data_IF_437227996487
#
_entry.id   IF_437227996487
#
_cell.length_a   1.000
_cell.length_b   1.000
_cell.length_c   1.000
_cell.angle_alpha   90.00
_cell.angle_beta   90.00
_cell.angle_gamma   90.00
#
_symmetry.space_group_name_H-M   'P 1'
#
loop_
_entity.id
_entity.type
_entity.pdbx_description
1 polymer ?
#
# COMPACT_ATOMS: atom_id res chain seq x y z
N UNK A 1 -16.38 -20.36 -6.04
CA UNK A 1 -16.04 -21.50 -5.72
C UNK A 1 -16.07 -21.26 -4.26
N UNK A 2 -16.20 -22.49 -3.43
CA UNK A 2 -17.00 -22.68 -2.31
C UNK A 2 -15.64 -23.56 -1.26
N UNK A 3 -14.60 -24.13 -2.28
CA UNK A 3 -13.55 -24.46 -2.27
C UNK A 3 -12.21 -24.07 -1.76
N UNK A 4 -11.94 -24.56 -0.99
CA UNK A 4 -10.28 -24.08 -0.70
C UNK A 4 -9.26 -24.27 -1.70
N UNK A 5 -8.19 -23.37 -2.22
CA UNK A 5 -7.55 -23.77 -3.35
C UNK A 5 -6.02 -24.14 -2.62
N UNK A 6 -5.62 -25.30 -3.58
CA UNK A 6 -4.04 -25.55 -2.57
C UNK A 6 -3.12 -24.59 -3.27
N UNK A 7 -2.33 -23.93 -2.02
CA UNK A 7 -1.20 -23.24 -2.51
C UNK A 7 -0.18 -23.89 -2.92
N UNK A 8 0.25 -24.90 -1.69
CA UNK A 8 1.37 -25.83 -2.02
C UNK A 8 0.93 -27.71 -1.72
N UNK A 9 1.37 -28.05 -2.15
CA UNK A 9 1.75 -29.44 -2.06
C UNK A 9 0.32 -30.13 -1.79
N UNK A 10 -0.98 -29.85 -1.59
CA UNK A 10 -1.97 -30.29 -1.07
C UNK A 10 -2.16 -29.87 0.35
N UNK A 11 -1.05 -29.46 1.52
CA UNK A 11 -1.06 -29.03 2.92
C UNK A 11 -0.80 -27.61 2.94
N UNK A 12 -1.07 -26.41 2.34
CA UNK A 12 -1.30 -25.30 2.46
C UNK A 12 -2.00 -24.76 1.46
N UNK A 13 -3.34 -24.14 2.43
CA UNK A 13 -4.92 -24.50 0.97
C UNK A 13 -5.12 -22.74 1.79
N UNK A 14 -5.73 -21.99 1.00
CA UNK A 14 -5.63 -20.60 0.48
C UNK A 14 -7.64 -20.60 0.67
N UNK A 15 -7.71 -20.40 2.13
CA UNK A 15 -9.12 -20.09 2.61
C UNK A 15 -9.98 -18.61 2.95
N UNK A 16 -9.37 -17.91 1.87
CA UNK A 16 -9.57 -16.44 2.20
C UNK A 16 -10.86 -16.01 1.24
N UNK A 17 -11.15 -15.11 0.85
CA UNK A 17 -12.46 -14.57 -0.01
C UNK A 17 -12.31 -13.02 -0.77
N UNK A 18 -13.00 -13.08 -1.63
CA UNK A 18 -13.01 -11.68 -2.07
C UNK A 18 -14.35 -10.87 -2.37
N UNK A 19 -13.84 -9.50 -1.89
CA UNK A 19 -15.16 -8.97 -1.41
C UNK A 19 -15.19 -8.00 -2.87
N UNK A 20 -15.99 -7.76 -3.31
CA UNK A 20 -16.15 -7.23 -4.64
C UNK A 20 -17.79 -5.87 -4.49
N UNK A 21 -17.63 -5.47 -3.76
CA UNK A 21 -18.73 -5.07 -2.76
C UNK A 21 -18.22 -3.40 -2.24
N UNK A 22 -17.10 -4.03 -1.02
CA UNK A 22 -16.93 -2.88 -0.67
C UNK A 22 -16.28 -1.18 -1.47
N UNK A 23 -16.44 -0.42 -1.06
CA UNK A 23 -16.50 0.88 -2.25
C UNK A 23 -15.57 1.67 -1.69
N UNK A 24 -14.64 1.08 -0.40
CA UNK A 24 -13.91 1.93 0.17
C UNK A 24 -12.73 0.80 0.88
N UNK A 25 -11.59 0.95 0.93
CA UNK A 25 -10.76 0.53 2.20
C UNK A 25 -10.76 1.26 2.82
N UNK A 26 -10.45 1.05 4.48
CA UNK A 26 -10.21 2.35 5.62
C UNK A 26 -11.68 3.05 5.65
N UNK A 27 -12.73 3.11 4.56
CA UNK A 27 -13.73 3.96 4.29
C UNK A 27 -12.82 5.50 3.80
N UNK A 28 -11.94 5.37 3.19
CA UNK A 28 -11.05 5.97 2.70
C UNK A 28 -10.68 5.74 0.94
N UNK A 29 -10.00 4.73 0.90
CA UNK A 29 -9.33 4.45 -0.58
C UNK A 29 -10.54 3.59 -0.89
N UNK A 30 -10.46 4.32 -2.76
CA UNK A 30 -11.50 3.85 -3.83
C UNK A 30 -11.01 2.49 -4.14
N UNK A 31 -12.23 1.33 -3.90
CA UNK A 31 -12.06 -0.08 -4.33
C UNK A 31 -12.58 -0.65 -5.37
N UNK A 32 -12.11 0.32 -7.33
CA UNK A 32 -12.74 0.02 -8.04
C UNK A 32 -12.48 -1.57 -8.43
N UNK A 33 -11.43 -2.44 -8.34
CA UNK A 33 -11.39 -4.25 -8.34
C UNK A 33 -11.54 -4.42 -7.27
N UNK A 34 -12.32 -4.07 -5.97
CA UNK A 34 -12.72 -4.61 -4.89
C UNK A 34 -11.33 -4.83 -4.15
N UNK A 35 -11.32 -6.18 -3.47
CA UNK A 35 -10.25 -6.17 -2.65
C UNK A 35 -10.50 -7.86 -2.18
N UNK A 36 -9.45 -8.99 -1.81
CA UNK A 36 -9.13 -10.20 -1.05
C UNK A 36 -8.92 -9.82 0.20
N UNK A 37 -9.60 -10.76 0.88
CA UNK A 37 -9.30 -11.20 2.59
C UNK A 37 -8.19 -12.17 2.30
N UNK A 38 -6.86 -12.65 2.54
CA UNK A 38 -6.24 -13.75 1.99
C UNK A 38 -6.11 -14.52 3.64
N UNK A 39 -6.57 -15.72 3.81
CA UNK A 39 -6.05 -16.43 5.01
C UNK A 39 -6.04 -17.82 4.12
N UNK A 40 -4.97 -18.78 5.26
CA UNK A 40 -4.14 -19.94 4.42
C UNK A 40 -4.50 -20.91 6.20
N UNK A 41 -4.30 -21.85 5.40
CA UNK A 41 -4.86 -23.30 6.17
C UNK A 41 -3.57 -24.02 6.40
N UNK A 42 -2.49 -24.18 6.86
CA UNK A 42 -1.85 -25.15 7.04
C UNK A 42 -2.52 -26.79 7.85
N UNK A 43 -2.35 -27.78 7.09
CA UNK A 43 -2.92 -29.30 7.02
C UNK A 43 -1.90 -30.32 7.55
N UNK A 44 -0.90 -30.22 8.55
CA UNK A 44 -0.20 -31.37 8.99
C UNK A 44 -0.28 -32.22 9.81
N UNK A 45 0.04 -32.62 11.10
CA UNK A 45 -0.04 -33.17 12.70
C UNK A 45 -1.10 -32.75 13.17
N UNK A 46 -0.64 -31.45 13.37
CA UNK A 46 -1.14 -30.12 13.97
C UNK A 46 -1.50 -29.15 12.50
N UNK A 47 -2.94 -28.50 12.76
CA UNK A 47 -3.23 -27.77 12.06
C UNK A 47 -3.26 -26.24 12.42
N UNK A 48 -2.85 -25.69 11.31
CA UNK A 48 -2.62 -23.93 11.61
C UNK A 48 -3.67 -23.44 10.34
N UNK A 49 -4.19 -22.27 11.22
CA UNK A 49 -4.87 -21.30 10.34
C UNK A 49 -3.73 -20.13 10.49
N UNK A 50 -3.91 -19.49 9.42
CA UNK A 50 -2.72 -18.13 9.55
C UNK A 50 -4.27 -16.51 8.98
N UNK A 51 -4.11 -16.02 9.87
CA UNK A 51 -4.79 -14.64 9.99
C UNK A 51 -6.37 -14.90 9.53
N UNK A 52 -7.12 -14.32 9.95
CA UNK A 52 -9.07 -14.74 9.71
C UNK A 52 -9.13 -13.50 8.09
N UNK A 53 -10.45 -13.18 8.74
CA UNK A 53 -10.89 -12.35 7.52
C UNK A 53 -12.30 -11.04 7.69
N UNK A 54 -12.22 -10.21 7.11
CA UNK A 54 -13.52 -9.50 7.62
C UNK A 54 -14.91 -9.69 8.05
N UNK A 55 -15.35 -9.72 8.95
CA UNK A 55 -16.26 -10.36 9.39
C UNK A 55 -17.76 -10.52 8.93
N UNK A 56 -17.85 -9.37 7.54
CA UNK A 56 -19.19 -10.12 6.76
C UNK A 56 -18.77 -10.66 6.00
N UNK A 57 -17.93 -11.32 5.99
CA UNK A 57 -17.56 -12.92 5.28
C UNK A 57 -17.07 -14.36 5.90
N UNK A 58 -17.41 -13.94 7.18
CA UNK A 58 -17.42 -14.85 8.36
C UNK A 58 -17.60 -16.07 7.93
N UNK A 59 -18.72 -16.11 7.36
CA UNK A 59 -19.89 -17.60 7.16
C UNK A 59 -18.99 -18.22 5.56
N UNK A 60 -18.96 -17.74 4.91
CA UNK A 60 -18.17 -18.46 3.85
C UNK A 60 -16.60 -18.70 3.88
N UNK A 61 -16.01 -18.21 4.93
CA UNK A 61 -14.71 -18.48 5.43
C UNK A 61 -14.77 -19.66 6.47
N UNK A 62 -15.51 -19.60 7.12
CA UNK A 62 -15.87 -20.69 8.02
C UNK A 62 -15.90 -21.69 7.59
N UNK A 63 -17.07 -21.99 6.58
CA UNK A 63 -17.21 -22.89 5.65
C UNK A 63 -15.68 -23.23 4.52
N UNK A 64 -15.34 -22.72 4.15
CA UNK A 64 -14.14 -22.43 3.63
C UNK A 64 -12.67 -24.20 4.81
N UNK A 65 -12.69 -23.02 6.35
CA UNK A 65 -11.85 -24.14 6.92
C UNK A 65 -12.58 -25.17 7.36
N UNK A 66 -13.58 -24.94 7.27
CA UNK A 66 -14.26 -26.66 8.29
C UNK A 66 -14.14 -27.48 6.75
N UNK A 67 -14.79 -27.28 5.31
CA UNK A 67 -13.93 -28.21 4.22
C UNK A 67 -12.77 -28.67 4.33
N UNK A 68 -12.03 -27.68 4.24
CA UNK A 68 -10.33 -27.83 4.32
C UNK A 68 -9.81 -28.53 5.28
N UNK A 69 -10.02 -28.68 6.26
CA UNK A 69 -10.27 -29.19 7.60
C UNK A 69 -10.35 -30.89 7.85
N UNK A 70 -11.21 -30.97 7.10
CA UNK A 70 -12.29 -32.45 6.47
C UNK A 70 -12.28 -32.99 7.70
N UNK A 71 -13.48 -32.55 8.87
CA UNK A 71 -13.07 -33.39 10.26
C UNK A 71 -12.69 -32.75 11.11
N UNK A 72 -11.40 -32.81 11.03
CA UNK A 72 -10.28 -32.46 11.66
C UNK A 72 -10.59 -31.18 12.77
N UNK A 73 -9.97 -31.15 14.21
CA UNK A 73 -9.85 -30.05 14.86
C UNK A 73 -8.53 -28.69 14.54
N UNK A 74 -8.99 -27.93 14.83
CA UNK A 74 -8.13 -26.55 14.83
C UNK A 74 -7.49 -26.20 15.78
N UNK A 75 -5.84 -26.75 15.55
CA UNK A 75 -5.00 -26.51 16.72
C UNK A 75 -4.73 -25.09 17.35
N UNK A 76 -4.16 -24.56 16.24
CA UNK A 76 -3.51 -23.03 16.02
C UNK A 76 -3.92 -21.68 14.99
N UNK A 77 -4.58 -20.93 16.06
CA UNK A 77 -4.82 -19.28 14.78
C UNK A 77 -3.52 -18.53 14.89
N UNK A 78 -2.62 -18.46 13.80
CA UNK A 78 -1.50 -17.67 13.46
C UNK A 78 -2.40 -16.47 13.99
N UNK A 79 -2.32 -15.43 14.40
CA UNK A 79 -2.44 -13.65 13.65
C UNK A 79 -1.25 -12.87 13.58
N UNK A 80 -1.01 -12.58 12.67
CA UNK A 80 0.12 -11.90 12.38
C UNK A 80 -0.07 -10.39 12.17
N UNK A 81 -1.46 -9.94 12.06
CA UNK A 81 -1.99 -8.66 12.09
C UNK A 81 -3.68 -8.20 12.52
N UNK A 82 -3.97 -7.04 13.23
CA UNK A 82 -4.72 -7.30 14.35
C UNK A 82 -5.84 -6.25 13.77
N UNK A 83 -5.78 -5.93 12.45
CA UNK A 83 -6.51 -5.04 11.41
C UNK A 83 -7.94 -5.92 11.30
N UNK A 84 -8.65 -5.04 11.48
CA UNK A 84 -10.15 -5.87 11.67
C UNK A 84 -10.44 -6.80 10.51
N UNK A 85 -10.32 -6.13 9.40
CA UNK A 85 -10.08 -7.19 8.11
C UNK A 85 -9.59 -8.53 7.89
N UNK A 86 -8.55 -8.84 8.74
CA UNK A 86 -7.71 -9.98 9.08
C UNK A 86 -8.00 -10.42 10.27
N UNK A 87 -8.81 -9.85 11.41
CA UNK A 87 -9.07 -9.84 12.31
C UNK A 87 -10.59 -10.22 12.98
N UNK A 88 -11.63 -9.97 11.88
CA UNK A 88 -12.99 -9.39 12.02
C UNK A 88 -13.37 -10.55 12.70
N UNK A 89 -12.95 -12.09 12.04
CA UNK A 89 -13.83 -13.15 11.90
C UNK A 89 -13.64 -13.95 13.18
N UNK A 90 -12.30 -13.81 14.19
CA UNK A 90 -11.67 -14.30 15.29
C UNK A 90 -12.69 -14.98 16.48
N UNK A 91 -13.68 -14.08 16.55
CA UNK A 91 -14.93 -14.34 17.49
C UNK A 91 -15.70 -15.55 17.08
N UNK A 92 -15.95 -15.48 15.93
CA UNK A 92 -16.81 -16.62 15.58
C UNK A 92 -16.05 -17.98 15.31
N UNK A 93 -14.99 -17.80 14.59
CA UNK A 93 -13.83 -18.88 14.47
C UNK A 93 -13.52 -19.61 16.02
N UNK A 94 -13.38 -19.06 17.15
CA UNK A 94 -13.66 -19.05 18.32
C UNK A 94 -14.66 -19.67 19.25
N UNK A 95 -15.83 -19.29 18.72
CA UNK A 95 -16.87 -20.00 19.29
C UNK A 95 -16.96 -21.33 18.44
N UNK A 96 -16.86 -21.71 16.71
CA UNK A 96 -16.88 -22.69 16.27
C UNK A 96 -15.72 -23.80 16.59
N UNK A 97 -14.58 -23.14 16.84
CA UNK A 97 -13.17 -24.13 17.63
C UNK A 97 -13.01 -23.66 18.97
N UNK A 98 -13.78 -24.00 20.30
CA UNK A 98 -13.22 -23.50 21.35
C UNK A 98 -11.84 -23.82 21.73
N UNK A 99 -11.59 -24.83 21.56
CA UNK A 99 -9.74 -25.38 21.78
C UNK A 99 -8.48 -24.76 20.98
N UNK A 100 -8.82 -23.90 20.40
CA UNK A 100 -7.97 -23.40 19.32
C UNK A 100 -7.19 -22.54 20.04
N UNK A 101 -5.71 -22.79 20.08
CA UNK A 101 -4.69 -21.72 20.20
C UNK A 101 -4.47 -20.40 19.82
N UNK A 102 -4.32 -19.28 20.09
CA UNK A 102 -4.47 -18.25 19.01
C UNK A 102 -2.92 -18.07 19.58
N UNK A 103 -2.24 -18.25 18.52
CA UNK A 103 -0.62 -17.64 18.68
C UNK A 103 -0.33 -16.31 18.11
N UNK A 104 0.32 -15.24 18.99
CA UNK A 104 0.69 -13.94 18.96
C UNK A 104 1.21 -13.39 19.67
N UNK A 105 1.97 -12.45 19.54
CA UNK A 105 2.68 -11.32 20.84
C UNK A 105 2.07 -10.68 21.27
N UNK A 106 2.05 -10.11 23.08
CA UNK A 106 1.51 -9.50 23.55
C UNK A 106 0.93 -8.20 23.30
N UNK A 107 1.30 -7.74 22.59
CA UNK A 107 0.54 -6.33 21.58
C UNK A 107 -0.54 -7.04 20.65
N UNK A 108 -0.33 -7.90 20.25
CA UNK A 108 -1.49 -9.05 19.84
C UNK A 108 -2.81 -9.05 20.84
N UNK A 109 -2.12 -9.58 21.82
CA UNK A 109 -3.15 -10.26 22.82
C UNK A 109 -3.81 -9.08 23.64
N UNK A 110 -3.67 -7.72 23.45
CA UNK A 110 -3.78 -6.51 23.92
C UNK A 110 -4.75 -6.48 23.05
N UNK A 111 -4.89 -6.64 22.05
CA UNK A 111 -5.76 -5.86 21.21
C UNK A 111 -6.96 -6.75 20.73
N UNK A 112 -6.47 -8.00 21.40
CA UNK A 112 -7.65 -9.62 21.16
C UNK A 112 -8.52 -9.01 22.03
N UNK A 113 -8.19 -9.06 23.13
CA UNK A 113 -8.97 -8.10 24.41
C UNK A 113 -9.79 -6.91 24.01
N UNK A 114 -9.21 -6.31 23.70
CA UNK A 114 -10.00 -4.78 23.23
C UNK A 114 -11.02 -5.07 22.27
N UNK A 115 -10.61 -5.70 21.09
CA UNK A 115 -11.36 -5.97 19.87
C UNK A 115 -12.77 -7.21 20.27
N UNK A 116 -12.19 -8.31 20.98
CA UNK A 116 -13.14 -10.01 20.52
C UNK A 116 -13.39 -10.16 22.06
N UNK A 117 -12.64 -9.63 22.85
CA UNK A 117 -13.30 -9.80 24.85
C UNK A 117 -12.53 -11.20 24.70
N UNK A 118 -11.20 -11.88 24.41
CA UNK A 118 -10.59 -12.80 24.15
C UNK A 118 -9.15 -12.50 25.15
N UNK A 119 -9.08 -13.72 26.24
CA UNK A 119 -8.44 -13.32 26.92
C UNK A 119 -7.44 -14.61 27.77
N UNK A 120 -8.03 -15.82 26.93
CA UNK A 120 -7.93 -17.33 27.07
C UNK A 120 -7.47 -18.60 26.14
N UNK A 121 -7.00 -19.26 25.84
CA UNK A 121 -5.75 -19.85 24.84
C UNK A 121 -5.03 -18.76 24.07
N UNK A 122 -4.19 -18.32 24.66
CA UNK A 122 -3.18 -17.44 23.96
C UNK A 122 -2.12 -18.21 24.30
N UNK A 123 -0.96 -18.42 22.66
CA UNK A 123 -0.21 -19.00 23.03
C UNK A 123 1.65 -17.49 22.63
N UNK A 124 1.96 -16.94 23.06
CA UNK A 124 2.91 -16.25 23.26
C UNK A 124 3.71 -16.82 22.28
N UNK A 125 4.35 -15.71 21.52
CA UNK A 125 5.75 -15.93 20.37
C UNK A 125 6.45 -14.54 20.73
N UNK A 126 7.51 -14.59 20.22
CA UNK A 126 8.50 -13.62 20.30
C UNK A 126 9.61 -14.21 19.09
N UNK A 127 10.36 -12.87 18.70
CA UNK A 127 11.30 -13.01 17.80
C UNK A 127 12.32 -14.21 18.17
N UNK A 128 12.09 -14.82 16.84
CA UNK A 128 12.99 -16.48 16.31
C UNK A 128 12.14 -17.51 17.03
N UNK A 129 11.34 -17.22 17.72
CA UNK A 129 10.73 -18.62 17.98
C UNK A 129 10.15 -19.05 17.23
N UNK A 130 10.05 -20.78 17.59
CA UNK A 130 9.38 -21.81 16.33
C UNK A 130 8.06 -22.07 16.81
N UNK A 131 7.26 -22.60 16.13
CA UNK A 131 5.94 -23.89 16.24
C UNK A 131 5.97 -24.86 15.17
N UNK A 132 6.13 -25.87 15.67
CA UNK A 132 6.29 -27.51 14.60
C UNK A 132 5.14 -27.86 15.06
N UNK A 133 4.36 -28.16 13.80
CA UNK A 133 3.24 -28.84 12.84
C UNK A 133 3.39 -30.27 12.65
N UNK A 134 4.50 -30.69 12.86
CA UNK A 134 4.55 -32.19 12.28
C UNK A 134 6.01 -32.31 10.74
N UNK A 135 5.18 -32.03 9.92
CA UNK A 135 6.61 -31.92 8.64
C UNK A 135 6.79 -30.33 8.92
N UNK A 136 5.86 -29.21 8.97
CA UNK A 136 6.11 -27.75 8.93
C UNK A 136 6.57 -27.68 10.05
N UNK A 137 7.98 -26.72 10.02
CA UNK A 137 8.33 -25.24 11.09
C UNK A 137 7.94 -24.03 10.54
N UNK A 138 7.35 -23.24 11.65
CA UNK A 138 7.14 -22.20 11.40
C UNK A 138 8.13 -21.30 12.48
N UNK A 139 8.53 -19.78 12.04
CA UNK A 139 9.29 -19.16 12.25
C UNK A 139 8.69 -18.20 12.32
N UNK A 140 8.57 -17.10 13.60
CA UNK A 140 8.05 -15.84 13.81
C UNK A 140 9.12 -14.93 13.95
N UNK A 141 8.43 -13.71 12.59
CA UNK A 141 9.71 -12.26 13.18
C UNK A 141 8.90 -11.14 12.99
N UNK A 142 9.02 -10.67 14.10
CA UNK A 142 8.60 -9.28 14.34
C UNK A 142 8.67 -7.93 13.41
N UNK A 143 7.06 -7.46 12.57
CA UNK A 143 7.42 -6.41 11.80
C UNK A 143 6.58 -5.11 12.21
N UNK A 144 7.31 -4.64 13.71
CA UNK A 144 6.51 -4.04 14.37
C UNK A 144 6.20 -2.40 13.23
N UNK A 145 4.54 -2.11 13.33
CA UNK A 145 4.77 -0.80 12.17
C UNK A 145 5.07 -0.93 10.38
N UNK A 146 4.82 -2.69 10.53
CA UNK A 146 4.42 -2.44 9.23
C UNK A 146 3.20 -3.75 8.86
N UNK A 147 2.01 -2.59 9.18
CA UNK A 147 1.76 -0.93 9.52
C UNK A 147 1.01 -0.63 11.00
N UNK A 148 1.17 -2.04 11.65
CA UNK A 148 0.31 -1.53 12.89
C UNK A 148 2.08 -2.19 13.83
N UNK A 149 1.81 -2.16 15.11
CA UNK A 149 2.67 -2.15 16.17
C UNK A 149 2.65 -3.76 16.58
N UNK A 150 2.05 -4.51 16.43
CA UNK A 150 1.89 -5.92 16.82
C UNK A 150 2.03 -6.51 16.13
N UNK A 151 2.17 -6.11 14.64
CA UNK A 151 2.55 -7.03 13.22
C UNK A 151 3.98 -7.90 13.27
N UNK A 152 3.48 -9.44 13.20
CA UNK A 152 4.68 -10.45 12.60
C UNK A 152 4.39 -10.73 11.56
N UNK A 153 5.40 -11.58 11.26
CA UNK A 153 5.69 -12.03 9.58
C UNK A 153 5.85 -13.34 10.18
N UNK A 154 5.17 -14.60 9.60
CA UNK A 154 5.54 -16.07 9.88
C UNK A 154 5.85 -16.79 8.84
N UNK A 155 7.29 -17.43 8.98
CA UNK A 155 8.00 -17.97 7.87
C UNK A 155 8.07 -19.74 8.37
N UNK A 156 7.46 -20.12 7.07
CA UNK A 156 7.46 -21.62 6.85
C UNK A 156 8.65 -22.48 6.27
N UNK A 157 9.80 -22.71 7.14
CA UNK A 157 11.01 -23.14 6.96
C UNK A 157 10.56 -24.20 5.85
N UNK A 158 10.02 -25.32 5.59
CA UNK A 158 9.97 -26.76 5.08
C UNK A 158 9.71 -25.92 3.69
N UNK A 159 8.48 -25.38 3.10
CA UNK A 159 8.55 -24.95 2.26
C UNK A 159 8.44 -23.34 1.50
N UNK A 160 9.39 -22.86 2.47
CA UNK A 160 10.10 -21.53 2.09
C UNK A 160 8.56 -20.73 1.65
N UNK A 161 7.61 -20.76 2.45
CA UNK A 161 6.69 -19.95 2.25
C UNK A 161 7.21 -18.83 3.86
N UNK A 162 6.02 -17.45 2.98
CA UNK A 162 6.33 -16.33 4.16
C UNK A 162 5.19 -15.77 3.97
N UNK A 163 4.46 -15.98 4.92
CA UNK A 163 3.09 -15.06 5.72
C UNK A 163 2.85 -13.61 5.81
N UNK A 164 3.01 -12.77 5.28
CA UNK A 164 3.64 -11.60 5.25
C UNK A 164 2.62 -10.60 6.06
N UNK A 165 1.62 -11.10 6.75
CA UNK A 165 0.61 -9.87 6.70
C UNK A 165 0.28 -8.97 5.90
N UNK A 166 0.23 -7.55 5.45
CA UNK A 166 -0.30 -6.91 4.63
C UNK A 166 1.11 -6.58 4.08
N UNK A 167 2.16 -6.95 4.04
CA UNK A 167 3.49 -6.77 3.21
C UNK A 167 3.07 -7.21 2.08
N UNK A 168 3.81 -6.47 1.28
CA UNK A 168 3.64 -7.32 -0.39
C UNK A 168 2.17 -7.36 -0.75
N UNK A 169 1.16 -6.68 0.50
CA UNK A 169 -0.20 -6.60 -0.49
C UNK A 169 -1.06 -5.73 -1.64
N UNK A 170 -1.79 -5.99 -2.13
CA UNK A 170 -2.85 -5.17 -3.05
C UNK A 170 -4.00 -5.29 -3.19
N UNK A 171 -4.21 -3.91 -3.54
CA UNK A 171 -5.67 -3.98 -3.66
C UNK A 171 -6.28 -4.90 -5.21
N UNK A 172 -7.64 -4.77 -4.50
CA UNK A 172 -8.28 -6.06 -6.24
C UNK A 172 -8.08 -7.17 -5.47
N UNK A 173 -9.44 -7.70 -5.99
CA UNK A 173 -9.62 -8.92 -5.83
C UNK A 173 -8.84 -9.91 -6.84
N UNK A 174 -8.91 -11.68 -6.50
CA UNK A 174 -8.50 -12.76 -7.13
C UNK A 174 -9.56 -13.06 -8.18
N UNK A 175 -8.81 -12.75 -9.69
CA UNK A 175 -9.70 -13.14 -10.95
C UNK A 175 -9.37 -14.57 -10.94
N UNK A 176 -9.99 -15.43 -10.68
CA UNK A 176 -10.05 -16.69 -11.14
C UNK A 176 -8.97 -17.61 -10.63
N UNK A 177 -7.66 -17.04 -10.20
CA UNK A 177 -6.53 -17.70 -9.79
C UNK A 177 -6.31 -17.25 -8.24
N UNK A 178 -5.23 -18.20 -7.42
CA UNK A 178 -4.68 -17.22 -6.22
C UNK A 178 -3.27 -17.13 -6.36
N UNK A 179 -2.68 -18.01 -7.34
CA UNK A 179 -1.06 -17.81 -7.64
C UNK A 179 -0.86 -17.12 -8.62
N UNK A 180 0.25 -16.19 -8.94
CA UNK A 180 0.61 -15.16 -9.87
C UNK A 180 0.70 -16.00 -10.95
N UNK A 181 1.21 -17.32 -10.67
CA UNK A 181 1.50 -17.79 -12.41
C UNK A 181 0.09 -18.54 -12.98
N UNK A 182 -1.35 -18.21 -11.91
CA UNK A 182 -2.39 -18.81 -13.02
C UNK A 182 -3.28 -17.60 -13.32
N UNK A 183 -3.00 -16.44 -13.11
CA UNK A 183 -3.56 -15.38 -13.42
C UNK A 183 -3.23 -14.01 -14.15
N UNK A 184 -3.10 -13.23 -15.10
CA UNK A 184 -2.83 -12.11 -15.33
C UNK A 184 -2.57 -11.06 -13.78
N UNK A 185 -1.56 -10.89 -13.71
CA UNK A 185 -0.85 -9.79 -13.08
C UNK A 185 -0.89 -8.11 -12.89
N UNK A 186 -0.91 -7.72 -14.66
CA UNK A 186 0.00 -6.71 -14.32
C UNK A 186 -0.44 -5.63 -13.69
N UNK A 187 -2.25 -5.20 -13.14
CA UNK A 187 -2.51 -4.62 -12.84
C UNK A 187 -2.38 -4.74 -11.29
N UNK A 188 -2.19 -5.85 -10.76
CA UNK A 188 -1.70 -5.41 -8.96
C UNK A 188 -0.36 -4.72 -9.13
N UNK A 189 0.38 -4.88 -10.26
CA UNK A 189 1.68 -4.13 -9.72
C UNK A 189 1.09 -3.03 -9.00
N UNK A 190 0.57 -1.86 -10.56
CA UNK A 190 0.01 -0.92 -9.50
C UNK A 190 -0.46 -0.66 -8.53
N UNK A 191 -1.63 -1.68 -8.48
CA UNK A 191 -2.06 -1.87 -7.06
C UNK A 191 -1.50 -2.13 -5.81
N UNK A 192 -0.54 -2.45 -6.04
CA UNK A 192 0.80 -3.08 -4.62
C UNK A 192 1.17 -2.02 -4.37
N UNK A 193 1.88 -0.69 -5.74
CA UNK A 193 2.74 0.56 -5.30
C UNK A 193 1.60 1.60 -4.54
N UNK A 194 -0.16 1.44 -4.72
CA UNK A 194 -1.38 2.25 -4.69
C UNK A 194 -1.53 1.57 -3.01
N UNK A 195 -1.32 0.72 -2.69
CA UNK A 195 -1.66 0.16 -1.57
C UNK A 195 -0.39 0.34 -0.57
N UNK A 196 0.60 -0.08 -0.94
CA UNK A 196 2.26 0.62 -0.51
C UNK A 196 1.83 2.46 -0.03
N UNK A 197 1.65 3.12 -0.76
CA UNK A 197 1.70 4.75 -0.80
C UNK A 197 0.32 5.04 0.36
N UNK A 198 -0.68 4.81 0.06
CA UNK A 198 -1.57 4.22 1.20
C UNK A 198 -1.98 4.43 2.47
N UNK A 199 -1.30 2.73 2.73
CA UNK A 199 -1.17 2.24 3.92
C UNK A 199 -0.37 2.16 4.60
N UNK A 200 0.87 1.70 3.74
CA UNK A 200 2.09 1.77 4.75
C UNK A 200 3.20 3.00 4.58
N UNK A 201 2.83 3.50 3.39
CA UNK A 201 4.15 4.42 3.49
C UNK A 201 4.91 5.43 4.01
N UNK A 202 3.91 5.84 5.03
CA UNK A 202 4.72 6.51 6.75
C UNK A 202 6.34 5.93 6.54
N UNK A 203 5.94 4.13 6.74
CA UNK A 203 6.83 3.41 8.00
C UNK A 203 7.65 2.68 6.88
N UNK A 204 8.64 3.47 5.75
CA UNK A 204 9.52 3.30 5.08
C UNK A 204 10.91 2.58 5.98
N UNK A 205 10.98 3.52 7.18
CA UNK A 205 12.28 2.58 7.92
C UNK A 205 11.78 1.47 8.78
N UNK A 206 10.69 0.81 9.44
CA UNK A 206 10.09 -0.13 9.80
C UNK A 206 10.35 -1.06 8.51
N UNK A 207 9.79 -0.61 7.16
CA UNK A 207 9.99 -1.70 6.34
C UNK A 207 11.37 -2.65 6.05
N UNK A 208 12.12 -1.37 6.00
CA UNK A 208 13.81 -1.64 5.92
C UNK A 208 14.38 -3.03 6.48
N UNK A 209 14.11 -2.38 7.82
CA UNK A 209 14.26 -3.23 8.81
C UNK A 209 13.51 -5.04 8.73
N UNK A 210 12.29 -4.81 8.43
CA UNK A 210 11.40 -5.87 7.91
C UNK A 210 12.09 -7.09 7.13
N UNK A 211 12.35 -5.95 5.84
CA UNK A 211 13.06 -6.69 4.89
C UNK A 211 14.82 -7.27 5.41
N UNK A 212 15.33 -6.93 6.24
CA UNK A 212 16.82 -6.92 6.80
C UNK A 212 16.33 -7.93 7.28
N UNK A 213 15.70 -8.33 8.37
CA UNK A 213 15.82 -9.51 8.89
C UNK A 213 15.09 -10.76 8.00
N UNK A 214 14.29 -10.55 6.77
CA UNK A 214 14.04 -11.57 6.20
C UNK A 214 15.05 -11.87 4.86
N UNK A 215 16.26 -10.64 4.92
CA UNK A 215 17.19 -11.04 3.95
C UNK A 215 17.66 -12.55 3.92
N UNK A 216 18.39 -13.32 4.71
CA UNK A 216 18.90 -14.23 4.87
C UNK A 216 17.81 -15.53 4.67
N UNK A 217 16.59 -15.47 4.38
CA UNK A 217 15.44 -16.44 4.00
C UNK A 217 15.54 -16.98 2.59
N UNK A 218 15.19 -18.25 2.57
CA UNK A 218 15.39 -18.56 1.37
C UNK A 218 13.94 -18.95 1.00
N UNK A 219 13.16 -17.38 0.62
CA UNK A 219 12.13 -16.74 0.42
C UNK A 219 11.71 -17.20 -1.47
N UNK A 220 10.34 -18.49 -1.31
CA UNK A 220 9.99 -18.42 -2.69
C UNK A 220 8.61 -18.56 -3.12
N UNK A 221 8.18 -18.69 -2.26
CA UNK A 221 6.17 -17.88 -1.56
C UNK A 221 6.04 -16.67 -0.62
N UNK A 222 5.14 -15.95 -1.12
CA UNK A 222 4.98 -14.81 -0.28
C UNK A 222 3.49 -14.76 -0.57
N UNK A 223 2.80 -15.06 1.20
CA UNK A 223 1.29 -15.41 0.81
C UNK A 223 0.75 -13.81 2.23
N UNK A 224 0.54 -12.64 1.58
CA UNK A 224 0.12 -11.83 1.69
C UNK A 224 -1.67 -11.81 1.95
N UNK A 225 -2.05 -11.09 3.06
CA UNK A 225 -3.20 -10.70 3.68
C UNK A 225 -4.05 -9.72 2.35
N UNK A 226 -3.83 -9.44 1.32
CA UNK A 226 -4.32 -8.90 -0.02
C UNK A 226 -3.45 -9.79 -1.12
N UNK A 227 -4.31 -9.57 -1.90
CA UNK A 227 -3.68 -9.92 -3.39
C UNK A 227 -3.15 -11.41 -4.15
N UNK A 228 -2.07 -11.19 -4.98
CA UNK A 228 -2.52 -12.60 -5.54
C UNK A 228 -1.06 -13.43 -4.38
N UNK A 229 -1.11 -14.33 -4.23
CA UNK A 229 -0.27 -15.62 -3.64
C UNK A 229 1.24 -15.00 -4.63
N UNK A 230 2.77 -14.36 -4.49
CA UNK A 230 3.32 -14.54 -5.14
C UNK A 230 4.50 -15.31 -4.96
N UNK A 231 4.71 -16.16 -6.16
CA UNK A 231 5.65 -17.38 -6.23
C UNK A 231 6.72 -16.85 -7.55
N UNK A 232 6.44 -17.20 -8.46
CA UNK A 232 7.37 -16.49 -9.78
C UNK A 232 7.80 -15.04 -9.38
N UNK A 233 6.72 -14.35 -9.05
CA UNK A 233 7.28 -12.81 -9.18
C UNK A 233 7.60 -12.53 -7.37
N UNK A 234 8.14 -13.05 -6.70
CA UNK A 234 8.04 -13.14 -5.45
C UNK A 234 9.63 -11.79 -5.18
N UNK A 235 10.00 -12.24 -6.57
CA UNK A 235 11.47 -11.36 -6.18
C UNK A 235 11.25 -9.79 -6.26
N UNK A 236 10.33 -9.66 -7.62
CA UNK A 236 9.56 -8.40 -7.94
C UNK A 236 9.17 -7.36 -6.88
N UNK A 237 7.91 -8.52 -5.81
CA UNK A 237 7.24 -7.66 -4.94
C UNK A 237 8.08 -7.38 -3.76
N UNK A 238 9.06 -7.89 -3.64
CA UNK A 238 10.31 -7.67 -2.49
C UNK A 238 11.24 -6.34 -3.12
N UNK A 239 11.53 -6.30 -4.42
CA UNK A 239 12.29 -5.36 -5.00
C UNK A 239 11.15 -3.78 -4.90
N UNK A 240 9.97 -3.79 -5.46
CA UNK A 240 8.76 -2.94 -5.19
C UNK A 240 8.99 -2.45 -3.88
N UNK A 241 8.58 -3.26 -2.70
CA UNK A 241 8.94 -2.61 -1.15
C UNK A 241 10.12 -2.25 -0.48
N UNK A 242 11.18 -2.50 -1.25
CA UNK A 242 12.13 -1.91 -0.75
C UNK A 242 12.66 -1.02 -1.64
N UNK A 243 12.62 -0.33 -2.79
CA UNK A 243 12.19 0.88 -3.44
C UNK A 243 11.57 1.72 -2.66
N UNK A 244 10.29 1.92 -2.64
CA UNK A 244 9.49 1.99 -1.83
C UNK A 244 9.47 2.86 -0.76
N UNK A 245 10.15 1.68 0.19
CA UNK A 245 10.42 2.36 1.91
C UNK A 245 11.77 2.98 1.66
N UNK A 246 12.71 2.96 0.80
CA UNK A 246 13.75 3.85 0.77
C UNK A 246 13.35 5.36 -0.16
N UNK A 247 11.78 5.23 -0.36
CA UNK A 247 11.52 6.13 -1.10
C UNK A 247 12.17 6.84 -2.78
N UNK A 248 12.80 5.89 -3.21
CA UNK A 248 13.24 5.65 -4.45
C UNK A 248 11.91 5.62 -5.97
N UNK A 249 12.07 6.81 -5.86
CA UNK A 249 11.70 7.55 -7.18
C UNK A 249 11.78 7.16 -8.72
N UNK A 250 10.91 6.57 -9.59
CA UNK A 250 11.19 6.63 -11.36
C UNK A 250 11.58 7.30 -11.77
N UNK A 251 11.81 7.90 -12.82
CA UNK A 251 12.04 8.63 -13.78
C UNK A 251 10.80 8.93 -14.25
N UNK A 252 10.32 10.29 -13.71
CA UNK A 252 9.02 11.02 -14.43
C UNK A 252 8.35 11.91 -13.16
N UNK A 253 7.05 12.43 -13.52
CA UNK A 253 6.61 13.61 -13.10
C UNK A 253 5.05 13.55 -13.03
N UNK A 254 4.77 13.43 -11.55
CA UNK A 254 3.38 14.07 -11.51
C UNK A 254 3.09 15.58 -11.03
N UNK A 255 1.94 15.76 -12.25
CA UNK A 255 1.90 17.53 -11.84
C UNK A 255 0.04 17.00 -11.16
N UNK A 256 0.37 18.02 -10.02
CA UNK A 256 -0.98 18.05 -9.38
C UNK A 256 -1.56 19.26 -9.22
N UNK A 257 -2.74 19.23 -9.88
CA UNK A 257 -3.07 21.26 -9.54
C UNK A 257 -4.86 21.09 -8.89
N UNK A 258 -5.22 22.04 -8.83
CA UNK A 258 -6.40 22.92 -8.76
C UNK A 258 -6.98 23.67 -9.73
N UNK A 259 -8.17 23.66 -10.38
CA UNK A 259 -8.63 24.65 -10.86
C UNK A 259 -10.02 24.97 -11.33
N UNK A 260 -10.42 26.29 -11.08
CA UNK A 260 -11.45 26.74 -10.94
C UNK A 260 -12.21 26.54 -11.85
N UNK A 261 -12.00 27.84 -12.92
CA UNK A 261 -12.02 27.75 -14.16
C UNK A 261 -11.52 27.56 -15.62
N UNK A 262 -10.32 26.76 -15.03
CA UNK A 262 -9.04 26.61 -16.18
C UNK A 262 -8.24 26.78 -16.69
N UNK A 263 -7.64 28.17 -16.09
CA UNK A 263 -6.53 29.26 -15.92
C UNK A 263 -5.37 28.30 -15.16
N UNK A 264 -5.54 27.67 -13.61
CA UNK A 264 -4.41 27.17 -13.54
C UNK A 264 -4.20 25.39 -14.51
N UNK A 265 -4.97 25.09 -14.92
CA UNK A 265 -5.24 24.07 -15.88
C UNK A 265 -4.31 24.34 -16.88
N UNK A 266 -4.79 25.65 -17.59
CA UNK A 266 -3.72 25.70 -18.81
C UNK A 266 -2.47 25.78 -18.64
N UNK A 267 -1.71 26.46 -17.36
CA UNK A 267 -0.49 26.19 -16.70
C UNK A 267 0.06 25.10 -16.76
N UNK A 268 -0.72 23.47 -16.13
CA UNK A 268 -0.49 22.65 -15.85
C UNK A 268 -0.05 22.03 -17.24
N UNK A 269 -1.42 22.01 -18.10
CA UNK A 269 -1.02 21.57 -19.58
C UNK A 269 0.15 22.43 -20.40
N UNK A 270 0.90 23.48 -20.23
CA UNK A 270 1.69 24.20 -20.82
C UNK A 270 3.50 23.85 -20.08
N UNK A 271 3.11 23.17 -18.90
CA UNK A 271 4.10 22.75 -18.17
C UNK A 271 4.53 21.07 -18.41
N UNK A 272 3.29 20.39 -18.51
CA UNK A 272 3.50 19.36 -19.21
C UNK A 272 3.98 19.21 -20.46
N UNK A 273 3.58 19.91 -21.56
CA UNK A 273 4.08 19.92 -22.81
C UNK A 273 5.80 20.47 -22.43
N UNK A 274 6.21 21.17 -22.33
CA UNK A 274 7.50 21.66 -21.95
C UNK A 274 8.29 20.08 -21.64
N UNK A 275 7.68 19.70 -20.52
CA UNK A 275 8.73 18.13 -19.88
C UNK A 275 8.59 16.99 -21.06
N UNK A 276 7.22 16.95 -21.59
CA UNK A 276 7.60 16.11 -22.94
C UNK A 276 8.08 16.44 -24.14
N UNK A 277 8.31 18.06 -24.78
CA UNK A 277 9.64 18.29 -25.93
C UNK A 277 10.65 17.97 -24.92
N UNK A 278 11.06 17.97 -23.56
CA UNK A 278 12.34 17.86 -22.77
C UNK A 278 12.72 16.45 -22.80
N UNK A 279 11.54 15.41 -23.20
CA UNK A 279 12.07 14.18 -23.25
C UNK A 279 11.63 13.07 -22.18
N UNK A 280 10.99 13.88 -21.18
CA UNK A 280 10.32 13.29 -20.00
C UNK A 280 8.79 12.20 -20.47
N UNK A 281 9.31 11.24 -20.67
CA UNK A 281 7.88 10.20 -21.41
C UNK A 281 6.89 9.65 -19.86
N UNK A 282 7.06 10.10 -18.81
CA UNK A 282 5.89 9.49 -17.60
C UNK A 282 5.89 10.81 -16.93
N UNK A 283 4.61 11.32 -17.76
CA UNK A 283 4.42 12.49 -16.97
C UNK A 283 2.28 12.37 -16.37
N UNK A 284 2.27 12.30 -15.22
CA UNK A 284 0.87 12.20 -14.74
C UNK A 284 -0.02 13.52 -14.53
N UNK A 285 -1.33 13.93 -14.47
CA UNK A 285 -1.61 14.75 -14.57
C UNK A 285 -3.04 14.64 -13.67
N UNK A 286 -3.39 15.32 -12.34
CA UNK A 286 -3.94 15.00 -12.02
C UNK A 286 -4.78 16.34 -11.33
N UNK A 287 -6.13 16.51 -11.53
CA UNK A 287 -6.93 17.55 -11.40
C UNK A 287 -7.63 16.66 -9.97
N UNK A 288 -7.25 17.91 -8.93
CA UNK A 288 -7.42 17.41 -7.20
C UNK A 288 -8.99 17.38 -6.99
N UNK A 289 -9.61 18.25 -8.16
CA UNK A 289 -11.38 17.89 -8.26
C UNK A 289 -12.21 16.55 -8.50
N UNK A 290 -10.92 15.64 -9.53
CA UNK A 290 -11.70 14.50 -10.18
C UNK A 290 -11.11 13.31 -10.29
N UNK A 291 -9.52 13.69 -9.65
CA UNK A 291 -9.02 12.42 -9.21
C UNK A 291 -9.13 12.25 -7.95
N UNK A 292 -9.46 10.59 -7.19
CA UNK A 292 -8.95 10.55 -5.85
C UNK A 292 -7.75 10.69 -5.08
N UNK A 293 -7.31 11.07 -3.95
CA UNK A 293 -6.01 10.96 -3.32
C UNK A 293 -5.31 9.66 -3.27
N UNK A 294 -6.06 8.96 -3.37
CA UNK A 294 -5.44 7.43 -3.45
C UNK A 294 -4.21 7.19 -4.36
N UNK A 295 -4.82 7.88 -5.94
CA UNK A 295 -4.17 7.46 -6.71
C UNK A 295 -3.16 8.65 -7.52
N UNK A 296 -3.12 9.90 -6.45
CA UNK A 296 -2.50 10.90 -6.54
C UNK A 296 -1.16 10.57 -5.46
N UNK A 297 -1.15 10.37 -4.39
CA UNK A 297 -0.55 9.76 -3.49
C UNK A 297 0.16 7.97 -3.90
N UNK A 298 -0.47 7.26 -4.70
CA UNK A 298 0.82 6.38 -5.72
C UNK A 298 1.26 6.85 -6.58
N UNK A 299 1.15 7.86 -7.60
CA UNK A 299 1.90 8.55 -8.39
C UNK A 299 2.82 9.44 -7.91
N UNK A 300 2.87 9.81 -6.22
CA UNK A 300 3.97 10.91 -5.42
C UNK A 300 4.93 9.82 -5.33
N UNK A 301 4.39 8.74 -4.37
CA UNK A 301 5.65 7.45 -4.34
C UNK A 301 6.49 6.67 -5.52
N UNK A 302 5.45 6.60 -6.86
CA UNK A 302 6.15 6.27 -7.92
C UNK A 302 7.28 7.50 -8.57
N UNK A 303 6.70 8.31 -8.51
CA UNK A 303 7.86 9.31 -9.74
C UNK A 303 8.81 10.40 -8.86
N UNK A 304 9.84 10.75 -9.50
CA UNK A 304 10.62 11.71 -8.56
C UNK A 304 10.42 13.01 -8.50
N UNK A 305 9.97 13.43 -9.73
CA UNK A 305 9.33 14.82 -10.05
C UNK A 305 8.12 14.92 -9.26
N UNK A 306 7.61 15.84 -8.36
CA UNK A 306 6.42 16.23 -8.00
C UNK A 306 6.12 17.67 -8.57
N UNK A 307 4.88 18.28 -9.18
CA UNK A 307 4.24 19.80 -9.16
C UNK A 307 3.27 19.87 -8.63
N UNK A 308 3.12 21.11 -8.39
CA UNK A 308 1.59 21.32 -7.45
C UNK A 308 1.64 22.28 -8.06
N UNK A 309 0.45 23.05 -8.54
CA UNK A 309 -0.31 24.10 -9.20
C UNK A 309 -1.77 24.49 -8.08
N UNK A 310 -2.02 25.63 -7.79
CA UNK A 310 -3.17 26.00 -7.10
C UNK A 310 -3.80 27.62 -7.58
N UNK A 311 -4.82 27.41 -7.67
CA UNK A 311 -5.54 29.13 -7.64
C UNK A 311 -5.41 29.33 -6.03
N UNK A 312 -5.11 30.87 -6.00
CA UNK A 312 -5.82 31.29 -4.55
C UNK A 312 -6.89 31.30 -4.21
N UNK A 313 -7.53 30.88 -3.51
CA UNK A 313 -8.78 30.64 -2.49
C UNK A 313 -8.85 31.46 -1.52
N UNK A 314 -9.78 32.49 -1.17
CA UNK A 314 -9.89 32.92 0.50
C UNK A 314 -8.03 32.99 0.89
N UNK A 315 -6.97 33.80 0.51
CA UNK A 315 -5.96 34.07 0.40
C UNK A 315 -4.91 32.80 1.13
N UNK A 316 -5.88 31.49 0.31
CA UNK A 316 -5.06 30.34 0.95
C UNK A 316 -5.02 29.45 -0.81
N UNK A 317 -4.43 28.47 -0.18
CA UNK A 317 -4.25 27.01 -1.40
C UNK A 317 -5.88 26.98 -1.64
N UNK A 318 -6.28 26.88 -2.77
CA UNK A 318 -7.59 25.53 -3.11
C UNK A 318 -7.55 24.37 -2.15
N UNK A 319 -8.99 24.70 -1.42
CA UNK A 319 -9.10 23.48 -0.46
C UNK A 319 -8.72 21.83 -0.52
N UNK A 320 -9.28 21.69 -1.79
CA UNK A 320 -8.93 20.28 -2.61
C UNK A 320 -6.98 19.68 -2.52
N UNK A 321 -6.48 21.26 -3.18
CA UNK A 321 -4.94 21.19 -3.02
C UNK A 321 -4.35 20.67 -2.04
N UNK A 322 -4.90 21.79 -0.92
CA UNK A 322 -4.75 21.73 0.55
C UNK A 322 -4.74 20.30 1.43
N UNK A 323 -5.78 19.98 0.46
CA UNK A 323 -6.27 18.43 1.48
C UNK A 323 -5.44 17.01 1.01
N UNK A 324 -5.16 17.15 -0.55
CA UNK A 324 -3.91 16.48 -1.26
C UNK A 324 -2.90 16.47 -0.12
N UNK A 325 -2.06 17.56 -0.43
CA UNK A 325 -0.89 18.27 0.59
C UNK A 325 -0.70 17.85 1.44
N UNK A 326 -1.74 17.44 2.26
CA UNK A 326 -1.69 17.12 4.00
C UNK A 326 -1.66 15.45 3.78
N UNK A 327 -2.32 15.14 3.02
CA UNK A 327 -2.11 13.97 2.74
C UNK A 327 -0.65 13.11 2.49
N UNK A 328 -0.30 14.10 1.75
CA UNK A 328 1.13 13.55 1.15
C UNK A 328 2.24 14.20 2.98
N UNK A 329 1.81 14.87 2.91
CA UNK A 329 2.93 15.51 4.45
C UNK A 329 2.63 14.42 5.68
N UNK A 330 1.02 13.64 5.97
CA UNK A 330 1.25 12.70 6.99
C UNK A 330 2.13 10.89 6.64
N UNK A 331 2.70 11.00 5.36
CA UNK A 331 3.38 9.77 5.23
C UNK A 331 4.97 10.41 4.55
N UNK A 332 5.25 11.65 5.14
CA UNK A 332 6.47 11.88 5.17
C UNK A 332 7.34 11.68 3.99
N UNK A 333 7.02 11.87 2.46
CA UNK A 333 7.31 11.36 1.29
C UNK A 333 8.55 11.88 1.62
N UNK A 334 9.61 11.47 0.95
CA UNK A 334 11.06 11.98 0.94
C UNK A 334 11.69 11.64 -0.30
N UNK A 335 12.90 12.27 -0.59
CA UNK A 335 13.30 12.21 -2.31
C UNK A 335 13.03 12.64 -3.13
N UNK A 336 12.34 13.63 -3.16
CA UNK A 336 11.37 14.48 -4.13
C UNK A 336 11.87 15.67 -4.88
N UNK A 337 11.83 15.88 -6.05
CA UNK A 337 12.22 17.14 -6.58
C UNK A 337 10.89 17.77 -7.01
N UNK A 338 10.98 18.98 -6.50
CA UNK A 338 9.50 19.79 -6.26
C UNK A 338 9.49 21.25 -7.64
N UNK A 339 8.34 21.11 -8.21
CA UNK A 339 7.86 22.55 -8.89
C UNK A 339 6.92 22.73 -8.51
N UNK A 340 6.59 24.13 -8.57
CA UNK A 340 4.92 24.95 -8.19
C UNK A 340 4.55 25.77 -9.18
N UNK A 341 3.36 26.07 -9.75
CA UNK A 341 2.99 27.28 -9.79
C UNK A 341 1.35 27.82 -9.49
N UNK A 342 1.41 28.77 -9.56
CA UNK A 342 0.02 29.12 -9.27
C UNK A 342 -0.70 30.32 -10.02
N UNK A 343 -2.26 30.86 -9.63
CA UNK A 343 -2.94 31.52 -10.28
C UNK A 343 -3.43 32.04 -9.57
N UNK A 344 -3.96 33.83 -9.37
CA UNK A 344 -5.12 34.68 -8.76
C UNK A 344 -5.93 35.70 -9.42
N UNK A 345 -6.72 36.01 -8.81
CA UNK A 345 -7.75 37.62 -9.62
C UNK A 345 -7.71 38.84 -8.84
N UNK A 346 -6.86 38.88 -7.68
CA UNK A 346 -6.80 40.32 -7.18
C UNK A 346 -5.21 40.35 -6.16
N UNK A 347 -5.32 39.15 -5.99
CA UNK A 347 -4.58 38.89 -4.30
C UNK A 347 -3.84 37.44 -4.45
N UNK A 348 -2.37 37.30 -4.90
CA UNK A 348 -1.76 35.83 -5.25
C UNK A 348 -1.24 35.61 -3.33
N UNK A 349 -1.38 34.51 -3.26
CA UNK A 349 -0.95 33.39 -2.20
C UNK A 349 -0.62 31.98 -2.23
N UNK A 350 -0.92 31.53 -3.33
CA UNK A 350 -0.76 30.32 -3.10
C UNK A 350 0.99 30.12 -3.68
N UNK A 351 1.71 30.51 -4.38
CA UNK A 351 2.93 30.09 -4.34
C UNK A 351 3.88 30.20 -3.18
N UNK A 352 3.65 31.08 -2.35
CA UNK A 352 4.42 31.32 -0.90
C UNK A 352 3.80 30.17 -0.49
N UNK A 353 2.91 29.74 -0.26
CA UNK A 353 2.67 28.18 0.87
C UNK A 353 2.58 27.23 -0.20
N UNK A 354 2.92 27.17 -1.33
CA UNK A 354 3.67 25.94 -1.77
C UNK A 354 5.07 25.91 -1.67
N UNK A 355 5.93 27.08 -1.91
CA UNK A 355 7.00 27.51 -1.00
C UNK A 355 7.52 26.79 -0.13
N UNK A 356 6.74 27.66 1.10
CA UNK A 356 6.78 26.88 2.09
C UNK A 356 6.42 25.77 2.87
N UNK A 357 5.24 24.18 1.76
CA UNK A 357 5.49 23.26 1.32
C UNK A 357 6.44 22.30 1.29
N UNK A 358 7.02 22.99 0.22
CA UNK A 358 8.32 22.55 -0.27
C UNK A 358 9.28 22.21 1.08
N UNK A 359 9.86 23.44 1.60
CA UNK A 359 10.82 23.62 2.62
C UNK A 359 10.51 22.76 3.64
N UNK A 360 8.87 22.48 3.92
CA UNK A 360 8.86 21.53 5.27
C UNK A 360 8.89 20.44 5.08
N UNK A 361 8.52 19.58 3.76
CA UNK A 361 8.70 18.33 3.06
C UNK A 361 10.55 18.48 2.80
N UNK A 362 11.36 19.13 2.63
CA UNK A 362 12.78 19.34 3.13
C UNK A 362 12.73 18.30 1.44
N UNK A 363 11.91 18.64 0.22
CA UNK A 363 12.15 18.70 -1.04
C UNK A 363 12.55 19.25 -2.05
N UNK A 364 14.15 18.80 -2.86
CA UNK A 364 14.73 19.40 -3.44
C UNK A 364 14.01 20.85 -4.43
N UNK A 365 13.63 22.07 -4.50
CA UNK A 365 13.01 22.84 -5.16
C UNK A 365 13.64 23.14 -6.26
N UNK A 366 13.34 23.05 -7.51
CA UNK A 366 13.99 23.34 -8.79
C UNK A 366 12.64 24.43 -9.61
N UNK A 367 13.78 25.18 -10.82
CA UNK A 367 12.85 25.85 -11.55
C UNK A 367 12.84 27.46 -10.69
N UNK A 368 11.82 28.12 -11.63
CA UNK A 368 11.15 29.46 -11.15
C UNK A 368 9.87 29.50 -10.97
N UNK A 369 9.11 29.51 -9.96
CA UNK A 369 8.00 29.81 -9.81
C UNK A 369 6.94 30.62 -10.97
N UNK A 370 5.95 30.28 -11.35
CA UNK A 370 5.37 30.77 -12.25
C UNK A 370 3.61 31.54 -11.46
N UNK A 371 3.62 32.53 -11.17
CA UNK A 371 2.17 33.04 -10.32
C UNK A 371 1.45 34.11 -11.61
N UNK A 372 0.35 33.43 -12.31
CA UNK A 372 -0.36 34.43 -13.17
C UNK A 372 -1.41 34.77 -12.43
N UNK A 373 -1.90 36.30 -12.96
CA UNK A 373 -2.73 36.74 -12.40
C UNK A 373 -3.66 36.59 -13.42
N UNK A 374 -5.13 36.24 -13.21
CA UNK A 374 -5.94 36.15 -14.30
C UNK A 374 -6.15 34.84 -15.18
N UNK A 375 -5.96 35.16 -16.74
CA UNK A 375 -6.00 34.72 -17.38
C UNK A 375 -4.91 34.15 -18.00
N UNK A 376 -4.09 32.98 -18.54
CA UNK A 376 -2.90 32.88 -18.89
C UNK A 376 -2.07 34.12 -20.29
N UNK A 377 -2.02 34.77 -20.22
CA UNK A 377 -0.69 36.18 -21.41
C UNK A 377 0.03 34.99 -21.66
N UNK A 378 0.26 35.42 -22.87
CA UNK A 378 1.45 34.70 -24.17
C UNK A 378 2.81 34.81 -23.09
N UNK A 379 3.09 35.94 -22.33
CA UNK A 379 4.41 35.76 -21.67
C UNK A 379 4.59 34.93 -20.57
N UNK A 380 3.55 34.84 -19.63
CA UNK A 380 3.35 33.82 -18.40
C UNK A 380 3.33 32.35 -19.29
N UNK A 381 2.64 31.93 -20.43
CA UNK A 381 2.88 30.95 -21.05
C UNK A 381 3.82 30.66 -21.10
N UNK A 382 5.16 31.04 -21.99
CA UNK A 382 6.62 31.07 -21.96
C UNK A 382 7.23 30.75 -20.88
N UNK A 383 6.83 31.72 -19.89
CA UNK A 383 7.13 31.67 -18.57
C UNK A 383 6.95 30.10 -18.06
N UNK A 384 6.13 29.58 -17.96
CA UNK A 384 5.68 28.07 -17.84
C UNK A 384 6.73 27.20 -18.61
N UNK A 385 6.53 27.53 -19.62
CA UNK A 385 7.63 26.70 -20.53
C UNK A 385 9.32 26.59 -20.37
N UNK A 386 9.49 27.47 -19.44
CA UNK A 386 10.79 27.58 -19.21
C UNK A 386 11.23 27.04 -17.75
N UNK A 387 10.15 27.13 -16.93
CA UNK A 387 10.31 27.07 -15.36
C UNK A 387 11.13 26.02 -14.49
N UNK A 388 10.66 25.23 -15.78
CA UNK A 388 11.75 23.59 -15.29
C UNK A 388 13.20 23.25 -16.16
N UNK A 389 13.29 24.31 -17.18
CA UNK A 389 14.18 23.58 -18.01
C UNK A 389 15.51 23.74 -17.60
N UNK A 390 16.29 24.49 -16.63
CA UNK A 390 17.02 24.82 -16.13
C UNK A 390 17.87 23.59 -14.99
N UNK A 391 17.29 22.62 -14.89
CA UNK A 391 17.29 21.52 -13.79
C UNK A 391 17.19 20.12 -14.00
N UNK A 392 17.23 19.86 -15.72
CA UNK A 392 17.60 18.54 -16.17
C UNK A 392 18.94 18.52 -16.82
N UNK A 393 20.35 17.68 -16.08
CA UNK A 393 21.44 17.68 -17.06
C UNK A 393 21.06 16.84 -18.54
N UNK A 394 21.38 17.51 -19.26
CA UNK A 394 21.30 17.39 -20.47
C UNK A 394 21.80 15.81 -20.93
N UNK A 395 20.77 14.94 -21.57
CA UNK A 395 21.77 14.04 -21.88
C UNK A 395 22.90 13.67 -22.88
N UNK A 396 23.59 15.30 -23.24
CA UNK A 396 23.97 15.44 -23.96
C UNK A 396 24.98 15.25 -23.36
N UNK A 397 25.58 15.69 -22.07
CA UNK A 397 26.93 16.12 -21.59
C UNK A 397 27.27 14.32 -20.53
N UNK A 398 26.71 13.52 -20.84
CA UNK A 398 27.43 12.73 -20.39
C UNK A 398 28.00 11.36 -21.29
#
# INVERSE_FOLDING_TARGET
>A
SSAASDVYKRQVYYVGVNDRQKALFENMWPLPYGVSYNSYLIVDEKTVLIDTVDVCYSDIFLKKVADALDGRSLDYLVVNHMEPDHAGSIRLLRQQYPDVQIVGNNKTFGMLEGYHGIKEGLFEVKEGDTLNTGRHELVFYMAPMVHWPEVMVTYDVTDKIVFSADAFGTYGTLDGGVIDTEMNVEHYWEEMIRYYSNIVGKYGSPVQRALQKLSGLDIQTICSTHGPVWREYASKAIDIYDRMSRYEGEEGVVIIYGSMYGNTEQMAEAIAASLADNGIKNIVMHNVSKSPSSYILKDVFKYKGVIVGSPTYSNQLFPEVEAVLSKIELREVKNRIFGYFGSFTWAGAAVKRLAAFGEKMKWETVGTPVEQKQGLSATKYEECLACLLYTSPSPRDA
#
